data_IF_159328395691
#
_entry.id   IF_159328395691
#
_cell.length_a   1.000
_cell.length_b   1.000
_cell.length_c   1.000
_cell.angle_alpha   90.00
_cell.angle_beta   90.00
_cell.angle_gamma   90.00
#
_symmetry.space_group_name_H-M   'P 1'
#
loop_
_entity.id
_entity.type
_entity.pdbx_description
1 polymer ?
#
# COMPACT_ATOMS: atom_id res chain seq x y z
N UNK A 1 19.06 -4.75 -11.05
CA UNK A 1 18.10 -3.72 -9.91
C UNK A 1 18.21 -4.60 -9.00
N UNK A 2 18.35 -3.69 -8.07
CA UNK A 2 18.50 -3.92 -6.24
C UNK A 2 17.20 -4.16 -6.22
N UNK A 3 17.31 -5.25 -4.57
CA UNK A 3 16.10 -5.25 -4.06
C UNK A 3 15.34 -3.91 -3.49
N UNK A 4 16.67 -3.31 -3.04
CA UNK A 4 15.99 -2.21 -2.29
C UNK A 4 15.47 -0.94 -3.33
N UNK A 5 16.07 -0.83 -4.38
CA UNK A 5 15.30 -0.13 -5.15
C UNK A 5 13.81 -0.49 -5.81
N UNK A 6 13.20 -1.87 -5.49
CA UNK A 6 11.77 -2.10 -6.05
C UNK A 6 11.23 -2.06 -4.70
N UNK A 7 11.93 -1.97 -3.34
CA UNK A 7 11.22 -1.90 -1.79
C UNK A 7 10.89 -0.18 -1.99
N UNK A 8 11.48 1.05 -2.63
CA UNK A 8 11.51 2.25 -3.11
C UNK A 8 10.11 2.45 -3.17
N UNK A 9 10.57 1.71 -4.62
CA UNK A 9 9.20 1.98 -5.68
C UNK A 9 7.91 1.71 -5.15
N UNK A 10 8.08 0.46 -4.57
CA UNK A 10 6.80 -0.15 -4.08
C UNK A 10 6.21 0.99 -2.94
N UNK A 11 6.91 1.55 -2.28
CA UNK A 11 6.69 2.30 -1.21
C UNK A 11 6.37 3.85 -1.55
N UNK A 12 6.61 4.08 -2.82
CA UNK A 12 6.75 5.06 -3.80
C UNK A 12 4.63 4.88 -3.92
N UNK A 13 4.65 4.38 -4.94
CA UNK A 13 2.87 3.55 -5.34
C UNK A 13 2.55 3.83 -4.29
N UNK A 14 2.58 2.91 -3.03
CA UNK A 14 1.68 2.85 -1.98
C UNK A 14 1.24 4.14 -1.36
N UNK A 15 2.04 5.19 -1.05
CA UNK A 15 2.46 6.32 -0.39
C UNK A 15 1.56 7.64 -1.45
N UNK A 16 1.31 7.19 -2.74
CA UNK A 16 0.68 8.15 -3.70
C UNK A 16 -0.65 7.52 -3.69
N UNK A 17 -0.96 6.01 -3.49
CA UNK A 17 -2.12 5.41 -3.57
C UNK A 17 -3.10 6.06 -2.29
N UNK A 18 -1.82 5.81 -1.16
CA UNK A 18 -3.09 6.47 0.14
C UNK A 18 -3.06 8.22 0.16
N UNK A 19 -2.19 8.48 -0.55
CA UNK A 19 -2.86 10.27 -0.86
C UNK A 19 -3.85 10.69 -0.99
N UNK A 20 -3.88 9.74 -2.95
CA UNK A 20 -4.92 9.99 -3.32
C UNK A 20 -6.47 9.70 -2.08
N UNK A 21 -6.73 8.44 -1.60
CA UNK A 21 -7.60 7.81 -0.82
C UNK A 21 -7.87 9.27 0.21
N UNK A 22 -7.00 9.90 0.86
CA UNK A 22 -7.34 10.99 2.04
C UNK A 22 -7.01 12.35 0.78
N UNK A 23 -7.40 12.46 -0.36
CA UNK A 23 -7.78 13.27 -1.14
C UNK A 23 -5.98 14.28 -0.95
N UNK A 24 -5.31 14.22 -0.59
CA UNK A 24 -3.86 14.87 -0.59
C UNK A 24 -3.43 14.92 -1.91
N UNK A 25 -3.62 16.35 -2.32
CA UNK A 25 -2.88 16.79 -3.58
C UNK A 25 -1.25 16.02 -3.78
N UNK A 26 -0.88 15.28 -5.29
CA UNK A 26 0.40 14.61 -5.13
C UNK A 26 1.55 15.40 -5.39
N UNK A 27 1.39 16.18 -4.72
CA UNK A 27 2.79 17.26 -4.58
C UNK A 27 3.79 17.53 -3.95
N UNK A 28 4.81 17.12 -4.35
CA UNK A 28 6.32 17.19 -2.75
C UNK A 28 6.19 18.49 -1.57
N UNK A 29 5.12 19.70 -2.22
CA UNK A 29 5.47 21.10 -1.25
C UNK A 29 4.51 20.14 -0.63
N UNK A 30 3.17 19.95 -1.12
CA UNK A 30 1.88 19.98 -0.05
C UNK A 30 2.33 18.43 0.93
N UNK A 31 2.87 17.61 0.29
CA UNK A 31 3.28 16.34 1.07
C UNK A 31 3.95 17.14 2.28
N UNK A 32 5.26 17.45 1.93
CA UNK A 32 6.16 18.45 3.12
C UNK A 32 5.18 19.10 4.37
N UNK A 33 4.44 19.94 3.93
CA UNK A 33 3.87 20.77 4.66
C UNK A 33 2.43 19.97 5.58
N UNK A 34 2.00 19.07 4.91
CA UNK A 34 1.35 18.29 5.80
C UNK A 34 2.00 17.32 6.76
N UNK A 35 3.09 16.40 6.57
CA UNK A 35 3.69 16.14 7.43
C UNK A 35 4.46 17.12 7.91
N UNK A 36 5.05 18.19 7.94
CA UNK A 36 5.82 18.92 8.89
C UNK A 36 4.33 19.41 9.81
N UNK A 37 3.65 19.26 9.76
CA UNK A 37 2.47 19.77 10.92
C UNK A 37 1.93 18.62 11.63
N UNK A 38 1.93 17.68 11.30
CA UNK A 38 2.10 16.42 11.77
C UNK A 38 3.07 15.63 12.96
N UNK A 39 4.35 16.63 12.13
CA UNK A 39 5.85 15.43 12.90
C UNK A 39 6.34 15.90 13.74
N UNK A 40 6.98 16.04 15.29
CA UNK A 40 7.12 16.47 15.99
C UNK A 40 8.80 17.19 16.41
N UNK A 41 9.57 16.17 14.92
CA UNK A 41 10.68 15.97 14.77
C UNK A 41 11.13 17.20 14.05
N UNK A 42 12.64 17.10 12.98
CA UNK A 42 12.83 17.55 12.13
C UNK A 42 11.82 18.08 10.72
N UNK A 43 12.12 19.30 10.40
CA UNK A 43 11.05 19.19 9.28
C UNK A 43 11.78 18.76 8.23
N UNK A 44 10.94 18.03 6.84
CA UNK A 44 11.80 18.05 5.97
C UNK A 44 11.39 18.68 4.59
N UNK A 45 12.50 18.32 3.72
CA UNK A 45 12.22 19.73 2.91
C UNK A 45 11.43 18.59 1.37
N UNK A 46 10.56 19.88 0.62
CA UNK A 46 9.83 19.51 -0.54
C UNK A 46 10.66 18.75 -1.40
N UNK A 47 11.98 18.41 -1.50
CA UNK A 47 13.34 17.62 -2.51
C UNK A 47 12.91 15.98 -1.51
N UNK A 48 13.01 15.87 -0.19
CA UNK A 48 12.93 15.16 1.15
C UNK A 48 11.61 14.09 -0.15
N UNK A 49 10.23 14.76 0.38
CA UNK A 49 8.89 14.20 0.00
C UNK A 49 9.33 14.10 -1.39
N UNK A 50 9.67 14.97 -2.02
CA UNK A 50 9.66 14.20 -3.60
C UNK A 50 10.47 13.14 -3.75
N UNK A 51 11.69 13.01 -3.13
CA UNK A 51 12.40 11.65 -3.50
C UNK A 51 11.25 10.39 -2.54
N UNK A 52 10.66 10.67 -1.79
CA UNK A 52 8.95 9.78 -1.07
C UNK A 52 8.83 9.05 -2.26
N UNK A 53 8.12 10.04 -2.67
CA UNK A 53 7.18 10.14 -3.92
C UNK A 53 7.65 9.34 -5.66
N UNK A 54 9.00 9.83 -5.19
CA UNK A 54 9.85 8.67 -6.71
C UNK A 54 10.29 7.73 -6.68
N UNK A 55 10.46 6.99 -5.41
CA UNK A 55 11.19 5.67 -5.26
C UNK A 55 12.42 6.18 -4.99
N UNK A 56 13.28 7.19 -4.69
CA UNK A 56 14.48 7.68 -4.59
C UNK A 56 14.60 7.20 -3.33
N UNK A 57 13.62 7.36 -2.13
CA UNK A 57 14.31 6.92 -0.82
C UNK A 57 13.19 6.82 0.06
N UNK A 58 13.56 6.00 1.10
CA UNK A 58 12.41 5.74 2.12
C UNK A 58 13.12 6.55 3.02
N UNK A 59 11.38 6.68 4.08
CA UNK A 59 11.58 7.69 5.23
C UNK A 59 12.19 6.41 6.17
N UNK A 60 12.93 7.15 7.53
CA UNK A 60 12.68 6.77 8.64
C UNK A 60 11.91 6.07 8.84
N UNK A 61 11.98 4.80 10.18
CA UNK A 61 10.76 4.47 11.19
C UNK A 61 10.14 5.51 11.68
N UNK A 62 10.51 6.40 12.27
CA UNK A 62 9.72 7.42 12.91
C UNK A 62 9.13 8.55 12.17
N UNK A 63 9.62 8.80 10.87
CA UNK A 63 8.94 9.69 9.54
C UNK A 63 7.81 8.66 8.97
N UNK A 64 8.27 7.64 8.93
CA UNK A 64 7.09 6.13 8.00
C UNK A 64 6.23 6.17 9.15
N UNK A 65 6.04 5.87 10.68
CA UNK A 65 5.32 6.45 11.61
C UNK A 65 4.42 7.53 11.33
N UNK A 66 5.00 8.42 11.14
CA UNK A 66 4.39 9.87 11.42
C UNK A 66 3.51 9.75 9.68
N UNK A 67 3.65 9.54 8.88
CA UNK A 67 3.09 9.19 7.55
C UNK A 67 2.50 8.50 7.58
N UNK A 68 2.05 7.66 8.20
CA UNK A 68 1.12 6.17 8.30
C UNK A 68 -0.01 7.10 9.31
N UNK A 69 0.40 8.01 9.67
CA UNK A 69 -0.99 8.29 10.92
C UNK A 69 -1.40 9.63 9.92
N UNK A 70 -0.61 10.12 9.30
CA UNK A 70 -1.55 11.05 8.18
C UNK A 70 -2.47 10.97 7.08
N UNK A 71 -2.13 9.39 6.42
CA UNK A 71 -2.64 9.30 5.96
C UNK A 71 -3.65 7.51 6.29
N UNK A 72 -3.60 7.71 7.53
CA UNK A 72 -4.81 6.58 7.96
C UNK A 72 -4.49 5.30 7.50
N UNK A 73 -3.09 4.87 7.25
CA UNK A 73 -2.97 3.87 7.31
C UNK A 73 -1.65 3.45 8.10
N UNK A 74 -1.05 2.04 8.68
CA UNK A 74 0.05 1.76 8.80
C UNK A 74 1.40 1.64 8.39
N UNK A 75 2.22 1.74 9.49
CA UNK A 75 4.04 2.24 8.50
C UNK A 75 4.03 0.98 8.14
N UNK A 76 3.68 -0.45 8.57
CA UNK A 76 4.18 -1.86 7.89
C UNK A 76 3.23 -1.88 6.25
N UNK A 77 1.93 -1.00 6.43
CA UNK A 77 1.51 -1.00 5.25
C UNK A 77 2.20 -0.49 4.25
N UNK A 78 2.63 0.73 4.42
CA UNK A 78 3.49 1.75 3.71
C UNK A 78 4.49 1.01 3.13
N UNK A 79 5.28 0.59 4.14
CA UNK A 79 6.46 0.19 4.11
C UNK A 79 6.68 -1.29 3.16
N UNK A 80 5.70 -2.28 3.49
CA UNK A 80 5.77 -3.73 3.07
C UNK A 80 4.18 -3.70 2.20
N UNK A 81 3.42 -2.91 2.45
CA UNK A 81 2.20 -3.58 1.86
C UNK A 81 1.55 -4.81 2.39
N UNK A 82 1.86 -4.90 3.94
CA UNK A 82 0.95 -6.39 4.68
C UNK A 82 -0.14 -5.81 4.90
N UNK A 83 -1.02 -5.10 4.96
CA UNK A 83 -2.36 -5.34 5.55
C UNK A 83 -2.97 -6.26 4.98
N UNK A 84 -2.30 -6.52 4.16
CA UNK A 84 -3.51 -8.27 3.73
C UNK A 84 -2.98 -8.99 4.96
N UNK A 85 -2.41 -8.97 5.59
CA UNK A 85 -2.74 -10.72 6.94
C UNK A 85 -3.68 -9.93 7.48
N UNK A 86 -3.94 -8.66 8.09
CA UNK A 86 -5.12 -8.17 8.18
C UNK A 86 -6.81 -8.49 7.97
N UNK A 87 -6.58 -8.29 6.43
CA UNK A 87 -7.46 -8.34 5.50
C UNK A 87 -7.40 -10.16 5.31
N UNK A 88 -6.87 -11.02 5.43
CA UNK A 88 -6.84 -12.52 5.77
C UNK A 88 -7.25 -12.99 6.85
N UNK A 89 -7.27 -12.12 7.93
CA UNK A 89 -7.47 -12.86 9.36
C UNK A 89 -9.35 -11.95 9.21
N UNK A 90 -9.53 -10.97 8.61
CA UNK A 90 -11.04 -10.65 8.47
C UNK A 90 -11.74 -11.43 7.49
N UNK A 91 -10.88 -12.33 6.92
CA UNK A 91 -11.65 -12.88 5.64
C UNK A 91 -12.43 -14.33 6.54
N UNK A 92 -11.11 -14.58 7.27
CA UNK A 92 -11.49 -15.70 8.33
C UNK A 92 -12.29 -15.52 9.33
N UNK A 93 -12.28 -14.19 9.81
CA UNK A 93 -13.19 -14.22 10.84
C UNK A 93 -14.62 -14.13 10.42
N UNK A 94 -15.04 -13.65 9.24
CA UNK A 94 -16.52 -13.42 9.11
C UNK A 94 -16.43 -14.94 8.34
N UNK A 95 -15.81 -15.97 8.07
CA UNK A 95 -15.95 -17.16 7.43
C UNK A 95 -15.32 -18.52 8.60
N UNK A 96 -15.86 -18.17 9.58
CA UNK A 96 -14.88 -19.08 10.47
C UNK A 96 -14.89 -20.58 9.87
N UNK A 97 -16.47 -20.43 9.57
CA UNK A 97 -16.27 -21.87 9.16
C UNK A 97 -16.13 -22.45 7.90
N UNK A 98 -15.34 -21.05 6.96
CA UNK A 98 -14.93 -21.85 6.01
C UNK A 98 -14.18 -21.51 5.48
N UNK A 99 -12.87 -22.68 5.69
CA UNK A 99 -11.26 -22.52 5.87
C UNK A 99 -11.28 -22.59 4.00
N UNK A 100 -10.31 -21.70 3.64
CA UNK A 100 -9.74 -21.75 2.44
C UNK A 100 -8.90 -23.03 2.02
N UNK A 101 -8.98 -23.65 0.58
CA UNK A 101 -8.05 -25.11 0.80
C UNK A 101 -6.89 -24.28 0.47
N UNK A 102 -5.70 -25.00 0.06
CA UNK A 102 -4.29 -24.46 0.39
C UNK A 102 -4.38 -24.10 -1.27
N UNK A 103 -4.62 -24.54 -2.13
CA UNK A 103 -4.74 -23.84 -3.50
C UNK A 103 -5.42 -22.11 -3.53
N UNK A 104 -6.24 -21.92 -2.75
CA UNK A 104 -6.85 -20.50 -3.00
C UNK A 104 -6.07 -19.65 -1.82
N UNK A 105 -5.43 -20.42 -0.72
CA UNK A 105 -4.66 -19.77 -0.07
C UNK A 105 -3.56 -19.21 -0.77
N UNK A 106 -2.49 -19.83 -1.55
CA UNK A 106 -1.99 -19.58 -2.15
C UNK A 106 -1.93 -18.86 -3.69
N UNK A 107 -3.51 -18.95 -4.00
CA UNK A 107 -3.84 -17.97 -4.94
C UNK A 107 -3.94 -16.69 -4.38
N UNK A 108 -4.21 -16.56 -2.84
CA UNK A 108 -4.74 -15.28 -2.15
C UNK A 108 -3.06 -14.77 -2.05
N UNK A 109 -2.79 -15.08 -1.77
CA UNK A 109 -0.83 -15.19 -1.33
C UNK A 109 -0.18 -13.92 -2.63
N UNK A 110 -0.18 -14.91 -3.78
CA UNK A 110 0.57 -14.14 -4.67
C UNK A 110 -0.55 -13.16 -5.43
N UNK A 111 -2.02 -12.98 -5.41
CA UNK A 111 -2.34 -11.81 -5.55
C UNK A 111 -1.88 -11.00 -5.03
N UNK A 112 -2.02 -11.29 -3.55
CA UNK A 112 -1.27 -9.69 -2.25
C UNK A 112 -0.04 -9.20 -3.13
N UNK A 113 1.04 -10.06 -3.25
CA UNK A 113 2.36 -9.88 -3.76
C UNK A 113 2.21 -9.31 -5.13
N UNK A 114 1.53 -9.12 -6.31
CA UNK A 114 1.29 -8.37 -7.10
C UNK A 114 1.09 -6.86 -7.24
N UNK A 115 1.79 -6.10 -7.70
CA UNK A 115 1.57 -4.71 -8.58
C UNK A 115 0.05 -4.62 -8.44
N UNK A 116 -0.12 -3.08 -8.15
CA UNK A 116 -1.59 -2.71 -8.29
C UNK A 116 -2.26 -3.20 -9.48
N UNK A 117 -1.57 -2.79 -10.44
CA UNK A 117 -1.68 -2.96 -11.57
C UNK A 117 -1.95 -4.23 -12.10
N UNK A 118 -1.46 -5.46 -11.97
CA UNK A 118 -1.40 -6.71 -11.82
C UNK A 118 -2.44 -7.40 -10.95
N UNK A 119 -2.95 -6.75 -9.79
CA UNK A 119 -3.95 -7.09 -9.49
C UNK A 119 -5.55 -6.24 -9.70
N UNK A 120 -5.43 -5.31 -10.38
CA UNK A 120 -6.65 -5.16 -11.35
C UNK A 120 -6.87 -5.88 -12.38
N UNK A 121 -5.62 -6.73 -13.28
CA UNK A 121 -6.21 -7.51 -14.25
C UNK A 121 -6.57 -8.43 -13.68
N UNK A 122 -5.86 -8.87 -12.66
CA UNK A 122 -6.48 -10.50 -12.24
C UNK A 122 -8.09 -10.41 -11.77
N UNK A 123 -8.75 -9.06 -11.04
CA UNK A 123 -9.77 -8.80 -10.89
C UNK A 123 -10.93 -8.36 -11.86
N UNK A 124 -10.32 -8.23 -12.60
CA UNK A 124 -10.94 -7.88 -14.14
C UNK A 124 -11.57 -8.98 -14.84
N UNK A 125 -10.05 -10.13 -14.37
CA UNK A 125 -10.38 -11.32 -15.03
C UNK A 125 -11.48 -12.67 -14.50
N UNK A 126 -11.56 -12.32 -12.94
CA UNK A 126 -12.08 -13.17 -12.02
C UNK A 126 -13.77 -12.56 -12.46
N UNK A 127 -14.04 -11.20 -12.86
CA UNK A 127 -15.16 -10.73 -13.02
C UNK A 127 -15.53 -11.27 -14.28
N UNK A 128 -15.12 -11.12 -15.22
CA UNK A 128 -15.39 -11.41 -16.48
C UNK A 128 -15.78 -13.41 -16.35
N UNK A 129 -15.01 -14.03 -15.57
CA UNK A 129 -15.44 -15.64 -15.33
C UNK A 129 -16.76 -15.74 -14.70
N UNK A 130 -16.96 -14.95 -13.24
CA UNK A 130 -18.04 -14.53 -12.95
C UNK A 130 -19.22 -14.38 -13.43
N UNK A 131 -19.15 -13.31 -14.74
CA UNK A 131 -20.41 -12.89 -15.41
C UNK A 131 -20.26 -14.25 -16.42
N UNK A 132 -19.32 -15.03 -16.60
CA UNK A 132 -19.83 -16.51 -17.85
C UNK A 132 -20.78 -17.31 -17.06
N UNK A 133 -19.93 -17.60 -15.76
CA UNK A 133 -20.74 -18.23 -14.56
C UNK A 133 -22.05 -18.17 -14.26
N UNK A 134 -22.75 -16.68 -14.46
CA UNK A 134 -23.98 -16.22 -14.20
C UNK A 134 -25.42 -16.52 -15.30
N UNK A 135 -24.19 -16.67 -16.54
CA UNK A 135 -25.51 -16.71 -17.35
C UNK A 135 -25.45 -18.21 -17.47
#
# INVERSE_FOLDING_TARGET
MTLRNEMYVDFADRLQIAMSAKAIKLSPTVLANQFNLAFDGRAVTPHTARNWLLGKAMPTQDKLMCLAKLLGTSSEQLRYGRSSEKTLMIGNHDGSETELTESQQQLVRTYIMLSASQQRLVSDLVDEISDCMKS
#
